data_IF_090181492387
#
_entry.id   IF_090181492387
#
_cell.length_a   1.000
_cell.length_b   1.000
_cell.length_c   1.000
_cell.angle_alpha   90.00
_cell.angle_beta   90.00
_cell.angle_gamma   90.00
#
_symmetry.space_group_name_H-M   'P 1'
#
loop_
_entity.id
_entity.type
_entity.pdbx_description
1 polymer ?
#
# COMPACT_ATOMS: atom_id res chain seq x y z
N UNK A 1 2.59 13.53 -16.95
CA UNK A 1 3.63 12.81 -15.86
C UNK A 1 2.15 12.46 -14.81
N UNK A 2 1.74 11.59 -14.78
CA UNK A 2 0.37 11.13 -13.70
C UNK A 2 1.56 10.44 -12.47
N UNK A 3 1.34 10.91 -11.21
CA UNK A 3 1.68 10.52 -9.83
C UNK A 3 0.59 9.63 -9.10
N UNK A 4 1.03 8.76 -8.52
CA UNK A 4 -0.37 8.38 -7.45
C UNK A 4 0.40 8.34 -6.10
N UNK A 5 -0.14 9.13 -5.38
CA UNK A 5 0.44 9.59 -3.48
C UNK A 5 -0.36 8.16 -2.62
N UNK A 6 0.68 8.18 -1.59
CA UNK A 6 -0.06 7.38 -0.62
C UNK A 6 0.80 6.91 0.19
N UNK A 7 0.89 6.54 1.96
CA UNK A 7 1.15 6.22 2.52
C UNK A 7 0.61 5.84 3.79
N UNK A 8 0.81 5.19 5.06
CA UNK A 8 0.27 5.23 5.97
C UNK A 8 -0.27 3.10 5.61
N UNK A 9 0.46 2.57 5.24
CA UNK A 9 0.38 1.02 4.83
C UNK A 9 0.27 0.24 6.44
N UNK A 10 1.27 0.65 7.52
CA UNK A 10 1.62 -0.09 8.08
C UNK A 10 1.38 -1.64 7.84
N UNK A 11 2.92 -1.82 7.29
CA UNK A 11 2.52 -3.64 7.13
C UNK A 11 3.06 -4.52 7.81
N UNK A 12 2.10 -5.49 8.42
CA UNK A 12 2.67 -6.01 9.98
C UNK A 12 1.77 -5.67 11.00
N UNK A 13 1.29 -4.88 10.75
CA UNK A 13 -0.09 -4.41 11.89
C UNK A 13 -0.79 -5.71 11.90
N UNK A 14 -1.07 -5.77 13.33
CA UNK A 14 -1.87 -6.54 14.30
C UNK A 14 -3.49 -5.56 14.54
N UNK A 15 -4.63 -5.97 14.37
CA UNK A 15 -5.62 -4.89 14.51
C UNK A 15 -6.14 -6.15 15.81
N UNK A 16 -6.79 -5.81 17.07
CA UNK A 16 -7.37 -6.31 18.10
C UNK A 16 -6.72 -8.04 18.16
N UNK A 17 -5.12 -7.80 18.21
CA UNK A 17 -4.43 -9.44 18.05
C UNK A 17 -4.53 -10.12 16.71
N UNK A 18 -5.68 -9.62 15.56
CA UNK A 18 -5.44 -10.06 14.39
C UNK A 18 -4.75 -9.91 13.29
N UNK A 19 -4.08 -10.81 12.08
CA UNK A 19 -3.43 -10.83 10.69
C UNK A 19 -3.91 -9.71 10.12
N UNK A 20 -3.84 -8.61 9.90
CA UNK A 20 -3.90 -7.91 8.44
C UNK A 20 -3.61 -8.31 7.18
N UNK A 21 -2.62 -8.95 7.26
CA UNK A 21 -1.56 -9.66 6.40
C UNK A 21 -2.48 -9.83 5.05
N UNK A 22 -3.46 -10.28 5.21
CA UNK A 22 -4.47 -10.76 3.50
C UNK A 22 -4.72 -9.89 3.09
N UNK A 23 -5.38 -8.67 3.60
CA UNK A 23 -6.00 -7.73 3.38
C UNK A 23 -4.76 -6.72 2.73
N UNK A 24 -3.49 -6.32 3.25
CA UNK A 24 -2.53 -5.86 3.08
C UNK A 24 -1.94 -6.24 1.28
N UNK A 25 -1.94 -7.37 1.26
CA UNK A 25 -1.95 -8.49 0.03
C UNK A 25 -2.86 -7.94 -1.04
N UNK A 26 -4.08 -7.77 -0.58
CA UNK A 26 -5.41 -7.59 -1.63
C UNK A 26 -5.51 -5.90 -2.13
N UNK A 27 -4.34 -5.13 -1.03
CA UNK A 27 -4.26 -4.29 -1.48
C UNK A 27 -2.78 -3.41 -2.11
N UNK A 28 -2.04 -4.18 -1.89
CA UNK A 28 -0.68 -4.59 -3.11
C UNK A 28 -1.13 -5.04 -4.61
N UNK A 29 -1.91 -5.84 -4.81
CA UNK A 29 -2.70 -6.23 -5.94
C UNK A 29 -3.38 -5.12 -6.58
N UNK A 30 -4.33 -4.61 -5.56
CA UNK A 30 -5.55 -3.67 -6.24
C UNK A 30 -4.63 -2.06 -6.75
N UNK A 31 -3.24 -2.05 -5.94
CA UNK A 31 -2.33 -0.86 -5.95
C UNK A 31 -1.78 -0.98 -7.22
N UNK A 32 -1.22 -2.38 -7.39
CA UNK A 32 -0.28 -2.66 -9.19
C UNK A 32 -1.73 -2.16 -9.90
N UNK A 33 -2.77 -2.97 -10.38
CA UNK A 33 -3.63 -2.86 -11.00
C UNK A 33 -4.27 -1.90 -11.28
N UNK A 34 -4.27 -0.52 -10.51
CA UNK A 34 -4.32 0.90 -10.45
C UNK A 34 -3.15 1.84 -11.19
N UNK A 35 -2.07 1.29 -11.00
CA UNK A 35 -0.84 2.18 -11.36
C UNK A 35 -0.70 1.89 -12.97
N UNK A 36 -0.96 0.37 -13.39
CA UNK A 36 -1.01 -0.23 -14.53
C UNK A 36 -2.57 0.47 -15.73
N UNK A 37 -3.76 0.93 -15.27
CA UNK A 37 -4.72 1.04 -15.67
C UNK A 37 -4.66 2.63 -16.08
N UNK A 38 -4.37 3.40 -15.09
CA UNK A 38 -4.11 4.43 -14.90
C UNK A 38 -2.86 5.18 -15.45
N UNK A 39 -1.65 4.38 -16.17
CA UNK A 39 -0.41 4.42 -16.62
C UNK A 39 -0.15 5.69 -15.69
N UNK A 40 0.35 5.13 -14.53
CA UNK A 40 0.90 5.98 -13.24
C UNK A 40 2.25 5.80 -13.75
N UNK A 41 3.05 7.09 -14.13
CA UNK A 41 4.40 7.02 -13.95
C UNK A 41 5.34 7.10 -12.82
N UNK A 42 4.33 7.39 -11.90
CA UNK A 42 5.58 7.52 -10.57
C UNK A 42 4.82 7.23 -9.28
N UNK A 43 4.75 6.01 -8.42
CA UNK A 43 4.03 5.98 -6.88
C UNK A 43 5.13 6.58 -5.70
N UNK A 44 4.25 7.62 -5.60
CA UNK A 44 5.22 8.19 -4.19
C UNK A 44 4.61 7.82 -2.73
N UNK A 45 5.64 7.17 -2.13
CA UNK A 45 5.43 6.44 -0.82
C UNK A 45 5.41 7.60 0.82
N UNK A 46 4.66 8.35 0.97
CA UNK A 46 4.77 9.38 2.14
C UNK A 46 4.52 8.71 3.27
N UNK A 47 5.81 7.92 4.04
CA UNK A 47 6.02 7.34 5.33
C UNK A 47 5.02 5.92 5.41
N UNK A 48 5.05 5.72 6.51
CA UNK A 48 4.94 4.79 7.54
C UNK A 48 4.81 3.51 6.66
N UNK A 49 4.93 2.49 6.26
CA UNK A 49 5.70 1.07 5.11
C UNK A 49 5.39 0.27 6.19
N UNK A 50 6.02 0.11 7.07
CA UNK A 50 5.77 -0.82 8.17
C UNK A 50 5.23 -0.45 9.72
N UNK A 51 4.76 -1.24 10.36
CA UNK A 51 4.00 -1.12 11.77
C UNK A 51 5.18 -0.74 12.36
N UNK A 52 6.32 -1.18 12.52
CA UNK A 52 7.39 -1.80 13.20
C UNK A 52 8.95 -1.13 12.26
N UNK A 53 9.81 -0.53 13.29
CA UNK A 53 11.42 -1.05 12.58
C UNK A 53 12.19 -1.92 13.28
#
# INVERSE_FOLDING_TARGET
MRILHTGDWHFGRTLEGRSRMKEQEDFVEELVRIVHDQKIDLVMMAGDVYDSV
#
